data_IF_490127937353
#
_entry.id   IF_490127937353
#
_cell.length_a   1.000
_cell.length_b   1.000
_cell.length_c   1.000
_cell.angle_alpha   90.00
_cell.angle_beta   90.00
_cell.angle_gamma   90.00
#
_symmetry.space_group_name_H-M   'P 1'
#
loop_
_entity.id
_entity.type
_entity.pdbx_description
1 polymer ?
#
# COMPACT_ATOMS: atom_id res chain seq x y z
N UNK A 1 -3.69 23.22 -17.12
CA UNK A 1 -3.07 22.52 -16.51
C UNK A 1 -2.15 23.06 -15.32
N UNK A 2 -2.82 23.08 -13.81
CA UNK A 2 -2.09 23.84 -12.47
C UNK A 2 -2.39 25.69 -12.90
N UNK A 3 -3.12 26.18 -13.16
CA UNK A 3 -3.15 27.62 -13.98
C UNK A 3 -4.51 27.71 -12.60
N UNK A 4 -4.45 28.24 -11.90
CA UNK A 4 -5.39 28.91 -10.74
C UNK A 4 -6.30 29.87 -11.17
N UNK A 5 -7.59 29.75 -10.84
CA UNK A 5 -8.82 30.13 -11.11
C UNK A 5 -9.70 30.30 -10.18
N UNK A 6 -10.71 31.41 -10.70
CA UNK A 6 -12.03 31.22 -9.37
C UNK A 6 -12.80 29.96 -9.62
N UNK A 7 -13.33 29.18 -8.22
CA UNK A 7 -13.75 28.16 -8.54
C UNK A 7 -14.94 28.03 -9.03
N UNK A 8 -15.12 26.65 -10.14
CA UNK A 8 -16.75 26.83 -10.95
C UNK A 8 -17.61 26.51 -9.72
N UNK A 9 -17.36 25.65 -8.80
CA UNK A 9 -18.05 24.95 -7.49
C UNK A 9 -19.03 25.92 -6.49
N UNK A 10 -18.24 26.88 -6.22
CA UNK A 10 -18.62 27.89 -4.66
C UNK A 10 -18.42 29.29 -5.75
N UNK A 11 -18.05 29.51 -6.90
CA UNK A 11 -17.74 30.53 -7.18
C UNK A 11 -16.75 31.79 -6.34
N UNK A 12 -16.48 30.96 -5.59
CA UNK A 12 -15.26 31.96 -4.63
C UNK A 12 -13.80 32.04 -4.77
N UNK A 13 -13.22 33.22 -4.61
CA UNK A 13 -11.63 33.35 -4.92
C UNK A 13 -11.04 33.69 -6.49
N UNK A 14 -10.03 34.47 -6.03
CA UNK A 14 -9.97 34.50 -8.06
C UNK A 14 -8.92 33.72 -8.52
N UNK A 15 -8.41 32.77 -7.70
CA UNK A 15 -6.81 32.26 -7.39
C UNK A 15 -7.33 30.56 -6.71
N UNK A 16 -8.01 30.99 -6.19
CA UNK A 16 -8.39 29.57 -5.29
C UNK A 16 -8.64 27.69 -5.78
N UNK A 17 -8.84 27.94 -7.24
CA UNK A 17 -9.52 26.73 -7.79
C UNK A 17 -8.27 26.21 -8.83
N UNK A 18 -7.84 24.69 -8.62
CA UNK A 18 -6.83 24.62 -10.04
C UNK A 18 -7.88 23.03 -10.41
N UNK A 19 -7.06 22.60 -11.62
CA UNK A 19 -7.54 21.34 -12.11
C UNK A 19 -6.23 21.09 -12.79
N UNK A 20 -5.81 19.61 -11.58
CA UNK A 20 -4.55 19.14 -11.85
C UNK A 20 -4.09 18.20 -13.09
N UNK A 21 -5.67 17.03 -12.79
CA UNK A 21 -5.79 15.75 -13.86
C UNK A 21 -4.71 15.04 -13.58
N UNK A 22 -4.60 14.92 -12.40
CA UNK A 22 -3.27 13.59 -12.28
C UNK A 22 -3.35 12.35 -12.77
N UNK A 23 -2.82 11.58 -13.89
CA UNK A 23 -2.79 10.78 -14.14
C UNK A 23 -4.24 10.63 -15.04
N UNK A 24 -4.67 11.49 -15.56
CA UNK A 24 -5.94 10.91 -16.04
C UNK A 24 -7.19 11.21 -15.48
N UNK A 25 -7.08 11.68 -14.22
CA UNK A 25 -7.85 11.12 -13.00
C UNK A 25 -9.16 12.10 -12.86
N UNK A 26 -8.85 13.02 -13.82
CA UNK A 26 -9.75 14.50 -13.74
C UNK A 26 -10.01 15.07 -11.78
N UNK A 27 -8.75 15.26 -11.64
CA UNK A 27 -8.36 15.56 -10.17
C UNK A 27 -8.46 17.05 -10.27
N UNK A 28 -8.84 17.88 -8.80
CA UNK A 28 -8.89 19.07 -8.45
C UNK A 28 -8.77 19.71 -7.08
N UNK A 29 -8.79 20.80 -6.99
CA UNK A 29 -8.49 21.26 -5.75
C UNK A 29 -9.05 22.71 -5.56
N UNK A 30 -9.47 22.74 -4.59
CA UNK A 30 -10.55 23.99 -4.78
C UNK A 30 -9.69 25.11 -2.55
N UNK A 31 -9.20 25.71 -2.25
CA UNK A 31 -8.90 26.20 -1.23
C UNK A 31 -10.41 26.43 -0.06
N UNK A 32 -11.57 26.76 -0.67
CA UNK A 32 -12.90 26.65 -0.08
C UNK A 32 -13.79 25.51 0.20
N UNK A 33 -13.68 24.51 -1.16
CA UNK A 33 -14.76 23.16 -1.08
C UNK A 33 -13.75 22.12 -1.10
N UNK A 34 -12.17 21.97 -1.02
CA UNK A 34 -11.63 21.23 -0.65
C UNK A 34 -10.98 20.23 -2.19
N UNK A 35 -10.49 19.60 -2.00
CA UNK A 35 -10.47 18.43 -3.23
C UNK A 35 -11.45 17.48 -3.30
N UNK A 36 -10.75 16.81 -4.90
CA UNK A 36 -12.21 15.91 -5.53
C UNK A 36 -11.30 15.23 -7.02
N UNK A 37 -12.37 14.03 -7.35
CA UNK A 37 -12.05 13.81 -8.92
C UNK A 37 -12.79 14.27 -9.89
N UNK A 38 -12.77 13.74 -11.00
CA UNK A 38 -13.88 14.41 -11.79
C UNK A 38 -14.92 14.07 -11.78
N UNK A 39 -15.14 13.12 -11.48
CA UNK A 39 -16.94 12.58 -11.53
C UNK A 39 -17.29 13.26 -10.06
N UNK A 40 -16.58 13.53 -9.36
CA UNK A 40 -17.17 14.67 -8.00
C UNK A 40 -17.14 16.06 -8.56
N UNK A 41 -16.49 16.29 -9.50
CA UNK A 41 -16.44 17.71 -9.94
C UNK A 41 -17.59 18.03 -10.73
N UNK A 42 -18.01 17.05 -11.88
CA UNK A 42 -19.09 17.11 -12.90
C UNK A 42 -20.07 17.13 -11.32
N UNK A 43 -20.57 16.21 -10.57
CA UNK A 43 -21.48 15.94 -9.58
C UNK A 43 -21.68 17.33 -8.78
N UNK A 44 -20.59 17.71 -8.46
CA UNK A 44 -20.94 18.94 -7.60
C UNK A 44 -20.57 20.39 -8.53
N UNK A 45 -20.60 20.35 -9.57
CA UNK A 45 -20.87 21.99 -10.54
C UNK A 45 -22.30 21.54 -11.43
N UNK A 46 -22.61 20.39 -11.65
CA UNK A 46 -23.84 20.34 -12.01
C UNK A 46 -25.01 20.09 -11.12
N UNK A 47 -24.70 19.88 -9.60
CA UNK A 47 -25.54 19.63 -8.88
C UNK A 47 -26.36 18.38 -9.45
N UNK A 48 -25.86 16.91 -9.78
CA UNK A 48 -26.20 15.58 -9.88
C UNK A 48 -25.81 14.53 -8.92
N UNK A 49 -26.56 13.75 -8.91
CA UNK A 49 -26.26 12.17 -8.57
C UNK A 49 -25.08 11.70 -9.17
N UNK A 50 -24.40 11.01 -8.64
CA UNK A 50 -23.51 10.06 -9.27
C UNK A 50 -23.96 9.35 -10.82
N UNK A 51 -25.39 8.87 -10.62
CA UNK A 51 -25.80 7.91 -11.83
C UNK A 51 -26.29 9.32 -13.03
N UNK A 52 -26.61 10.33 -12.47
CA UNK A 52 -26.68 11.79 -13.37
C UNK A 52 -25.16 12.45 -14.20
N UNK A 53 -24.17 12.62 -13.35
CA UNK A 53 -22.85 12.75 -13.39
C UNK A 53 -22.76 12.02 -14.55
N UNK A 54 -22.40 10.16 -14.57
CA UNK A 54 -21.96 9.04 -15.31
C UNK A 54 -22.43 9.40 -16.12
N UNK A 55 -23.41 9.81 -16.55
CA UNK A 55 -24.35 9.46 -17.74
C UNK A 55 -24.26 11.01 -18.71
N UNK A 56 -23.94 12.10 -18.19
CA UNK A 56 -23.08 12.91 -18.85
C UNK A 56 -22.28 12.84 -19.39
N UNK A 57 -20.87 12.16 -18.85
CA UNK A 57 -19.80 11.75 -18.77
C UNK A 57 -19.76 10.95 -20.03
N UNK A 58 -20.89 9.96 -20.07
CA UNK A 58 -20.86 8.91 -20.72
C UNK A 58 -21.61 9.67 -22.17
N UNK A 59 -22.55 10.54 -22.02
CA UNK A 59 -22.78 11.11 -23.41
C UNK A 59 -21.46 11.64 -24.24
N UNK A 60 -20.73 12.86 -23.34
CA UNK A 60 -19.64 13.52 -23.82
C UNK A 60 -18.27 12.67 -24.37
N UNK A 61 -18.20 11.47 -23.78
CA UNK A 61 -17.27 10.40 -24.24
C UNK A 61 -17.83 9.28 -25.57
N UNK A 62 -18.89 9.24 -25.68
CA UNK A 62 -19.09 8.19 -26.92
C UNK A 62 -19.36 9.28 -28.06
N UNK A 63 -19.04 10.62 -28.23
CA UNK A 63 -18.64 11.60 -29.37
C UNK A 63 -17.70 11.64 -29.50
N UNK A 64 -16.25 11.02 -28.48
CA UNK A 64 -15.22 11.87 -28.96
C UNK A 64 -14.48 9.93 -29.67
N UNK A 65 -13.79 9.77 -30.65
CA UNK A 65 -13.28 8.71 -30.86
C UNK A 65 -11.77 8.51 -29.96
N UNK A 66 -12.31 7.34 -29.02
CA UNK A 66 -10.98 7.25 -28.17
C UNK A 66 -10.38 6.79 -28.96
N UNK A 67 -9.05 7.25 -28.70
CA UNK A 67 -7.84 7.32 -28.89
C UNK A 67 -7.08 6.30 -27.87
N UNK A 68 -7.12 4.94 -29.01
CA UNK A 68 -7.01 3.64 -27.70
C UNK A 68 -5.48 3.92 -28.49
N UNK A 69 -4.68 4.95 -26.88
CA UNK A 69 -3.43 4.23 -26.81
C UNK A 69 -2.88 3.16 -26.52
N UNK A 70 -2.28 2.54 -27.51
CA UNK A 70 -1.44 1.40 -27.67
C UNK A 70 -0.76 1.60 -26.33
N UNK A 71 -1.63 0.72 -25.31
CA UNK A 71 -1.22 0.04 -24.27
C UNK A 71 -0.24 -1.20 -24.91
N UNK A 72 0.92 -0.82 -24.48
CA UNK A 72 2.22 -2.17 -24.78
C UNK A 72 1.44 -3.11 -24.13
N UNK A 73 1.41 -4.54 -24.92
CA UNK A 73 0.76 -5.50 -23.83
C UNK A 73 1.86 -5.80 -22.42
N UNK A 74 1.19 -5.57 -21.19
CA UNK A 74 1.80 -6.11 -19.77
C UNK A 74 2.44 -7.15 -20.34
N UNK A 75 4.09 -6.43 -19.88
CA UNK A 75 5.23 -7.62 -20.12
C UNK A 75 4.93 -8.65 -18.43
N UNK A 76 4.74 -9.64 -18.65
CA UNK A 76 4.06 -10.73 -17.56
C UNK A 76 5.00 -10.69 -16.15
N UNK A 77 3.88 -9.98 -15.76
CA UNK A 77 5.20 -9.69 -14.39
C UNK A 77 5.93 -11.36 -13.25
N UNK A 78 5.92 -11.93 -13.99
CA UNK A 78 6.83 -13.25 -13.50
C UNK A 78 8.08 -12.91 -13.47
N UNK A 79 8.49 -12.71 -14.70
CA UNK A 79 10.13 -12.48 -15.36
C UNK A 79 10.98 -11.70 -14.26
N UNK A 80 9.89 -10.45 -13.52
CA UNK A 80 10.38 -9.51 -12.80
C UNK A 80 10.77 -10.42 -11.33
N UNK A 81 10.02 -11.08 -10.45
CA UNK A 81 9.61 -11.60 -9.72
C UNK A 81 10.87 -13.03 -9.86
N UNK A 82 10.88 -13.52 -10.79
CA UNK A 82 12.23 -14.46 -10.95
C UNK A 82 13.22 -13.86 -10.55
N UNK A 83 14.05 -12.75 -11.62
CA UNK A 83 14.83 -11.52 -11.40
C UNK A 83 14.95 -11.09 -9.92
N UNK A 84 14.33 -10.74 -9.17
CA UNK A 84 14.80 -11.33 -7.67
C UNK A 84 14.94 -12.24 -7.30
N UNK A 85 14.35 -13.10 -7.25
CA UNK A 85 14.47 -14.20 -6.66
C UNK A 85 16.29 -15.28 -6.71
N UNK A 86 16.66 -14.65 -7.86
CA UNK A 86 18.16 -15.11 -8.37
C UNK A 86 19.06 -14.36 -7.24
N UNK A 87 18.68 -13.18 -6.49
CA UNK A 87 20.01 -12.56 -6.12
C UNK A 87 19.12 -12.75 -4.65
N UNK A 88 18.73 -13.37 -3.64
CA UNK A 88 17.89 -13.44 -2.22
C UNK A 88 18.75 -14.20 -1.68
N UNK A 89 19.54 -14.04 -0.71
CA UNK A 89 19.85 -15.01 0.25
C UNK A 89 19.31 -14.29 2.36
N UNK A 90 19.85 -14.82 2.68
CA UNK A 90 19.54 -14.99 3.98
C UNK A 90 19.45 -13.48 4.28
N UNK A 91 18.79 -13.17 5.56
CA UNK A 91 19.40 -12.26 6.37
C UNK A 91 20.05 -11.96 7.22
N UNK A 92 20.50 -12.89 7.55
CA UNK A 92 21.60 -13.23 8.86
C UNK A 92 22.93 -12.81 7.95
N UNK A 93 23.72 -11.90 8.78
CA UNK A 93 24.89 -11.50 8.35
C UNK A 93 25.19 -10.49 7.38
N UNK A 94 23.46 -10.27 7.19
CA UNK A 94 23.86 -8.89 5.83
C UNK A 94 23.08 -7.48 6.74
N UNK A 95 23.24 -6.49 5.81
CA UNK A 95 23.21 -4.98 6.43
C UNK A 95 21.62 -4.83 6.47
N UNK A 96 20.44 -6.15 6.20
CA UNK A 96 19.33 -6.43 6.41
C UNK A 96 18.97 -6.68 7.99
N UNK A 97 19.89 -7.47 8.63
CA UNK A 97 20.03 -7.68 10.37
C UNK A 97 19.99 -6.91 10.68
N UNK A 98 21.50 -6.11 10.32
CA UNK A 98 21.88 -4.92 11.11
C UNK A 98 20.48 -4.26 11.03
N UNK A 99 19.91 -3.54 10.14
CA UNK A 99 18.85 -2.58 9.84
C UNK A 99 17.72 -3.26 10.92
N UNK A 100 17.66 -4.44 11.28
CA UNK A 100 16.58 -5.21 12.32
C UNK A 100 16.66 -4.56 13.55
N UNK A 101 18.43 -5.24 13.79
CA UNK A 101 18.68 -5.13 15.46
C UNK A 101 19.08 -3.15 15.74
N UNK A 102 19.34 -2.77 14.87
CA UNK A 102 19.59 -0.93 15.23
C UNK A 102 18.14 -0.78 15.18
N UNK A 103 16.74 -1.50 15.54
CA UNK A 103 15.54 -0.94 15.79
C UNK A 103 15.49 -2.11 17.00
N UNK A 104 16.04 -2.97 17.76
CA UNK A 104 15.48 -3.43 18.53
C UNK A 104 14.90 -4.81 18.57
N UNK A 105 15.19 -5.27 17.23
CA UNK A 105 14.05 -6.70 16.64
C UNK A 105 15.33 -7.88 16.53
N UNK A 106 15.39 -8.71 17.72
CA UNK A 106 16.00 -9.55 17.49
C UNK A 106 15.54 -11.16 16.77
N UNK A 107 14.77 -11.07 16.46
CA UNK A 107 13.92 -11.68 16.23
C UNK A 107 13.60 -11.83 14.21
N UNK A 108 13.54 -12.43 13.69
CA UNK A 108 14.43 -12.20 12.19
C UNK A 108 13.44 -14.00 11.75
N UNK A 109 12.25 -13.43 10.90
CA UNK A 109 11.67 -14.62 10.18
C UNK A 109 12.06 -14.72 8.95
N UNK A 110 12.25 -16.43 8.70
CA UNK A 110 12.80 -17.38 7.57
C UNK A 110 11.85 -16.85 6.34
N UNK A 111 10.98 -16.16 6.17
CA UNK A 111 10.05 -16.16 5.21
C UNK A 111 10.58 -14.50 4.93
N UNK A 112 11.49 -13.72 5.02
CA UNK A 112 12.36 -12.42 4.56
C UNK A 112 13.58 -13.03 4.16
N UNK A 113 13.73 -12.28 3.42
CA UNK A 113 15.33 -12.82 2.66
C UNK A 113 15.85 -11.35 2.05
N UNK A 114 17.59 -10.82 1.75
CA UNK A 114 18.07 -10.34 1.36
C UNK A 114 18.28 -10.55 0.33
N UNK A 115 18.79 -8.99 -0.63
CA UNK A 115 19.11 -9.08 -1.86
C UNK A 115 19.81 -7.83 -2.14
N UNK A 116 21.59 -8.25 -2.17
CA UNK A 116 22.44 -6.83 -2.46
C UNK A 116 23.00 -5.93 -3.20
N UNK A 117 21.55 -5.68 -4.26
CA UNK A 117 21.68 -4.29 -4.85
C UNK A 117 20.44 -4.92 -5.82
N UNK A 118 19.03 -4.24 -5.74
CA UNK A 118 18.12 -3.80 -6.59
C UNK A 118 17.70 -2.46 -6.94
N UNK A 119 17.69 -2.27 -7.84
CA UNK A 119 17.52 -1.08 -9.26
C UNK A 119 16.14 -0.50 -8.52
N UNK A 120 16.52 1.63 -7.77
CA UNK A 120 15.48 1.83 -7.65
C UNK A 120 15.29 2.88 -8.49
N UNK A 121 13.90 2.70 -8.83
CA UNK A 121 13.46 3.94 -9.72
C UNK A 121 12.25 4.33 -9.45
N UNK A 122 12.05 5.95 -9.93
CA UNK A 122 10.91 6.37 -9.17
C UNK A 122 10.63 7.36 -10.86
N UNK A 123 9.08 8.04 -10.66
CA UNK A 123 8.39 8.58 -11.86
C UNK A 123 9.15 9.87 -11.93
N UNK A 124 9.28 10.22 -13.17
CA UNK A 124 9.96 11.58 -12.64
C UNK A 124 8.52 12.37 -13.13
N UNK A 125 8.34 14.27 -13.23
CA UNK A 125 7.35 14.52 -13.31
C UNK A 125 6.60 14.84 -14.77
N UNK A 126 7.15 14.13 -15.98
CA UNK A 126 6.49 13.98 -16.85
C UNK A 126 6.10 12.27 -17.07
N UNK A 127 5.90 11.66 -16.24
CA UNK A 127 5.60 10.47 -16.16
C UNK A 127 6.59 9.43 -16.47
N UNK A 128 7.79 9.63 -16.74
CA UNK A 128 8.75 8.64 -17.27
C UNK A 128 9.72 7.25 -15.97
N UNK A 129 10.10 6.60 -16.35
CA UNK A 129 10.62 6.03 -15.51
C UNK A 129 12.28 6.32 -15.11
N UNK A 130 13.11 6.61 -14.45
CA UNK A 130 13.99 7.13 -13.91
C UNK A 130 14.65 6.57 -12.81
N UNK A 131 16.22 5.76 -12.77
CA UNK A 131 16.67 4.98 -12.07
C UNK A 131 17.37 5.73 -11.89
N UNK A 132 16.96 5.76 -10.37
CA UNK A 132 17.98 6.74 -9.45
C UNK A 132 18.94 6.34 -8.54
N UNK A 133 19.36 4.90 -8.53
CA UNK A 133 19.88 4.39 -7.61
C UNK A 133 20.27 2.48 -7.70
N UNK A 134 21.05 2.11 -7.25
CA UNK A 134 21.17 0.62 -6.91
C UNK A 134 20.88 0.39 -5.22
N UNK A 135 20.49 -0.12 -4.28
CA UNK A 135 20.50 -0.46 -2.76
C UNK A 135 20.81 -1.80 -2.75
N UNK A 136 21.01 -1.91 -1.45
CA UNK A 136 20.49 -3.32 -1.07
C UNK A 136 19.39 -3.55 -0.53
N UNK A 137 18.07 -4.36 -0.13
CA UNK A 137 17.38 -4.72 -0.04
C UNK A 137 16.72 -5.42 1.37
N UNK A 138 15.70 -5.64 2.22
CA UNK A 138 15.03 -6.89 2.44
C UNK A 138 13.86 -7.39 1.69
N UNK A 139 13.33 -8.06 1.27
CA UNK A 139 12.81 -8.47 0.37
C UNK A 139 11.78 -9.68 1.11
N UNK A 140 10.58 -9.53 1.40
CA UNK A 140 9.50 -10.17 1.58
C UNK A 140 8.33 -10.49 1.03
N UNK A 141 7.65 -11.98 0.68
CA UNK A 141 6.74 -11.91 -0.42
C UNK A 141 5.58 -11.51 -0.08
N UNK A 142 4.52 -11.33 -0.70
CA UNK A 142 3.13 -10.62 -0.59
C UNK A 142 2.52 -12.13 -0.73
N UNK A 143 1.77 -13.47 -0.25
CA UNK A 143 1.52 -14.73 -0.10
C UNK A 143 -0.21 -14.50 -0.68
N UNK A 144 -0.67 -14.69 -1.15
CA UNK A 144 -2.19 -15.11 -1.80
C UNK A 144 -3.18 -16.10 -0.64
N UNK A 145 -4.48 -15.81 -0.51
CA UNK A 145 -5.15 -16.43 0.68
C UNK A 145 -5.14 -17.96 0.50
N UNK A 146 -4.81 -18.46 -1.00
CA UNK A 146 -4.32 -20.23 -1.54
C UNK A 146 -2.84 -20.07 -1.65
N UNK A 147 -1.97 -19.25 -0.59
CA UNK A 147 -0.77 -19.82 -0.75
C UNK A 147 0.50 -19.79 -1.72
N UNK A 148 -0.20 -18.67 -2.71
CA UNK A 148 0.59 -18.36 -3.86
C UNK A 148 1.33 -17.09 -3.64
N UNK A 149 2.92 -16.96 -4.05
CA UNK A 149 3.32 -15.54 -4.10
C UNK A 149 2.68 -14.36 -5.32
N UNK A 150 2.12 -13.37 -4.53
CA UNK A 150 1.81 -12.74 -5.58
C UNK A 150 2.78 -11.34 -6.01
N UNK A 151 3.84 -10.98 -5.12
CA UNK A 151 5.02 -10.13 -5.47
C UNK A 151 5.74 -10.23 -3.92
N UNK A 152 6.77 -9.16 -4.53
CA UNK A 152 7.21 -8.68 -3.20
C UNK A 152 7.41 -7.32 -2.63
N UNK A 153 7.33 -7.54 -1.35
CA UNK A 153 7.25 -6.06 -0.71
C UNK A 153 9.03 -5.73 -0.13
N UNK A 154 9.75 -4.97 -1.00
CA UNK A 154 10.64 -4.20 -0.96
C UNK A 154 11.20 -3.08 0.38
N UNK A 155 12.12 -3.24 1.34
CA UNK A 155 12.61 -2.25 1.70
C UNK A 155 14.07 -2.02 1.48
N UNK A 156 14.20 -0.98 0.60
CA UNK A 156 15.59 -0.43 0.21
C UNK A 156 16.17 -0.09 1.37
N UNK A 157 17.78 -0.64 1.12
CA UNK A 157 18.76 -0.08 2.40
C UNK A 157 20.03 0.27 1.98
N UNK A 158 20.59 1.48 2.89
CA UNK A 158 21.92 1.89 3.04
C UNK A 158 22.76 2.18 4.09
N UNK A 159 23.58 1.02 4.25
CA UNK A 159 24.44 1.57 5.44
C UNK A 159 23.77 1.14 7.02
N UNK A 160 22.74 0.43 6.89
CA UNK A 160 22.20 -0.79 7.67
C UNK A 160 20.97 0.22 8.09
N UNK A 161 20.32 1.07 7.07
CA UNK A 161 19.15 1.99 7.50
C UNK A 161 18.08 2.21 6.07
N UNK A 162 16.67 2.65 6.33
CA UNK A 162 16.16 3.01 4.91
C UNK A 162 17.49 4.22 4.42
N UNK A 163 16.90 3.31 2.89
CA UNK A 163 17.90 4.27 1.96
C UNK A 163 17.52 5.96 1.72
N UNK A 164 17.60 6.70 1.47
CA UNK A 164 17.22 7.90 1.65
C UNK A 164 17.07 8.64 0.28
N UNK A 165 15.77 7.94 0.15
CA UNK A 165 15.33 8.00 -1.09
C UNK A 165 13.00 8.70 -1.28
N UNK A 166 12.87 8.79 -1.68
CA UNK A 166 11.35 9.45 -1.06
C UNK A 166 10.09 8.29 -1.23
N UNK A 167 10.49 6.95 -1.38
CA UNK A 167 10.14 5.98 -0.71
C UNK A 167 10.88 4.63 -1.05
N UNK A 168 11.47 4.69 0.27
CA UNK A 168 12.32 3.46 0.64
C UNK A 168 11.83 1.75 0.97
N UNK A 169 10.08 2.27 0.65
CA UNK A 169 9.37 0.90 1.06
C UNK A 169 8.69 0.95 -0.37
N UNK A 170 8.68 -0.45 -1.11
CA UNK A 170 7.79 -0.62 -2.45
C UNK A 170 7.47 -1.87 -2.36
N UNK A 171 6.41 -2.00 -2.74
CA UNK A 171 5.85 -3.65 -3.19
C UNK A 171 5.69 -3.18 -5.44
N UNK A 172 6.30 -4.70 -5.56
CA UNK A 172 6.74 -4.56 -7.02
C UNK A 172 5.47 -4.95 -7.78
N UNK A 173 5.44 -4.99 -8.83
CA UNK A 173 3.97 -4.86 -9.77
C UNK A 173 3.61 -6.39 -9.71
N UNK A 174 2.61 -6.91 -8.66
CA UNK A 174 1.93 -7.85 -8.59
C UNK A 174 1.29 -8.61 -10.01
N UNK A 175 1.72 -10.34 -9.37
CA UNK A 175 1.20 -10.93 -10.95
C UNK A 175 -0.56 -11.02 -11.16
N UNK A 176 -0.90 -11.03 -9.85
CA UNK A 176 -2.56 -10.52 -9.45
C UNK A 176 -2.42 -9.54 -8.62
N UNK A 177 -3.69 -9.41 -8.72
CA UNK A 177 -4.50 -8.18 -7.37
C UNK A 177 -4.29 -9.09 -5.97
N UNK A 178 -3.49 -8.42 -5.33
CA UNK A 178 -3.12 -8.19 -3.55
C UNK A 178 -3.69 -8.38 -2.78
N UNK A 179 -5.03 -7.48 -3.09
CA UNK A 179 -6.50 -8.05 -2.33
C UNK A 179 -6.45 -9.12 -1.46
N UNK A 180 -6.81 -9.45 -0.41
CA UNK A 180 -7.02 -10.53 0.74
C UNK A 180 -5.37 -10.83 1.16
N UNK A 181 -4.52 -11.15 0.54
CA UNK A 181 -2.92 -10.70 0.46
C UNK A 181 -2.37 -10.47 2.21
N UNK A 182 -1.45 -11.19 2.34
CA UNK A 182 -0.19 -10.64 3.31
C UNK A 182 0.87 -11.02 3.22
N UNK A 183 1.90 -10.42 4.23
CA UNK A 183 3.28 -11.34 4.25
C UNK A 183 3.59 -11.95 5.29
N UNK A 184 3.44 -13.28 5.43
CA UNK A 184 2.91 -14.52 6.65
C UNK A 184 4.52 -14.22 6.87
N UNK A 185 4.60 -13.70 7.93
CA UNK A 185 6.07 -13.98 8.80
C UNK A 185 6.35 -15.03 9.60
N UNK A 186 5.21 -15.44 10.33
CA UNK A 186 5.22 -17.10 10.70
C UNK A 186 4.03 -17.54 10.81
N UNK A 187 4.20 -19.09 10.91
CA UNK A 187 2.95 -19.81 10.45
C UNK A 187 1.89 -19.56 11.79
N UNK A 188 0.68 -19.62 11.13
CA UNK A 188 -0.26 -19.29 12.44
C UNK A 188 -0.96 -20.80 12.77
N UNK A 189 -1.39 -20.41 14.06
CA UNK A 189 -1.70 -21.49 15.12
C UNK A 189 -3.31 -21.14 15.31
N UNK A 190 -3.82 -21.26 15.87
CA UNK A 190 -5.44 -20.84 15.98
C UNK A 190 -5.55 -19.52 16.23
N UNK A 191 -4.70 -18.65 16.83
CA UNK A 191 -4.13 -17.17 17.30
C UNK A 191 -3.55 -16.89 16.04
N UNK A 192 -3.53 -15.77 16.41
CA UNK A 192 -3.04 -14.55 15.28
C UNK A 192 -2.53 -12.99 15.32
N UNK A 193 -1.22 -12.66 15.55
CA UNK A 193 -1.61 -11.14 15.00
C UNK A 193 -1.48 -10.78 13.83
N UNK A 194 -2.38 -9.44 13.74
CA UNK A 194 -2.26 -8.44 12.12
C UNK A 194 -1.78 -7.39 12.35
N UNK A 195 -0.60 -6.63 11.94
CA UNK A 195 0.16 -5.67 11.88
C UNK A 195 0.04 -5.14 10.66
N UNK A 196 0.21 -3.99 10.51
CA UNK A 196 0.39 -3.27 9.02
C UNK A 196 1.67 -3.11 8.33
N UNK A 197 2.45 -3.05 9.03
CA UNK A 197 4.39 -2.99 8.80
C UNK A 197 5.03 -4.08 9.45
N UNK A 198 6.01 -4.55 8.56
CA UNK A 198 6.56 -6.16 8.66
C UNK A 198 7.60 -5.40 10.33
N UNK A 199 8.29 -4.14 10.17
CA UNK A 199 8.84 -4.09 11.86
C UNK A 199 7.92 -3.84 12.71
N UNK A 200 6.64 -3.54 12.78
CA UNK A 200 5.77 -3.86 13.85
C UNK A 200 5.29 -5.23 13.99
N UNK A 201 5.36 -5.84 13.00
CA UNK A 201 4.90 -7.05 13.01
C UNK A 201 6.24 -8.25 13.67
N UNK A 202 7.02 -8.07 13.26
CA UNK A 202 8.69 -8.89 14.31
C UNK A 202 8.54 -8.37 15.56
N UNK A 203 7.99 -7.13 16.11
CA UNK A 203 8.19 -6.38 17.43
C UNK A 203 6.83 -6.78 18.06
N UNK A 204 5.79 -7.05 17.40
CA UNK A 204 4.72 -7.77 18.27
C UNK A 204 5.15 -9.59 18.83
N UNK A 205 5.79 -9.80 17.19
CA UNK A 205 6.20 -11.23 17.27
C UNK A 205 6.82 -11.85 18.82
N UNK A 206 8.05 -10.74 18.68
CA UNK A 206 9.40 -10.77 20.03
C UNK A 206 8.36 -10.61 21.00
N UNK A 207 7.66 -9.63 21.12
CA UNK A 207 6.87 -8.87 22.60
C UNK A 207 5.98 -10.37 22.86
N UNK A 208 5.32 -10.35 21.90
CA UNK A 208 3.85 -11.26 22.48
C UNK A 208 4.22 -12.90 22.56
N UNK A 209 4.96 -13.38 21.54
CA UNK A 209 5.05 -14.61 21.24
C UNK A 209 4.17 -15.27 20.60
N UNK A 210 3.41 -14.74 19.67
CA UNK A 210 2.29 -15.19 19.19
C UNK A 210 2.51 -14.99 17.50
N UNK A 211 2.55 -15.93 16.45
CA UNK A 211 2.24 -15.61 15.06
C UNK A 211 1.96 -14.50 14.92
N UNK A 212 2.11 -13.68 13.53
CA UNK A 212 1.93 -12.39 12.99
C UNK A 212 2.54 -11.79 11.84
N UNK A 213 1.24 -11.64 10.69
CA UNK A 213 1.13 -11.08 9.48
C UNK A 213 1.26 -9.85 9.34
N UNK A 214 1.88 -9.52 8.07
CA UNK A 214 2.13 -8.24 8.42
C UNK A 214 1.34 -7.53 6.66
N UNK A 215 0.63 -6.57 6.60
CA UNK A 215 -0.54 -6.40 5.54
C UNK A 215 -0.30 -5.42 4.66
N UNK A 216 1.36 -4.82 4.94
CA UNK A 216 1.64 -3.73 4.22
C UNK A 216 1.04 -2.10 3.65
N UNK A 217 -0.39 -2.31 4.36
CA UNK A 217 -0.81 -1.31 4.06
C UNK A 217 -2.55 -0.82 5.24
N UNK A 218 -2.61 -0.07 5.30
CA UNK A 218 -4.40 0.20 5.65
C UNK A 218 -5.35 -0.92 4.72
N UNK A 219 -5.35 -0.22 3.66
CA UNK A 219 -6.42 -1.59 2.90
C UNK A 219 -6.19 -2.89 2.70
N UNK A 220 -4.72 -3.31 3.14
CA UNK A 220 -4.06 -4.41 2.95
C UNK A 220 -5.03 -5.25 4.26
N UNK A 221 -5.16 -4.08 5.38
CA UNK A 221 -5.42 -4.81 6.55
C UNK A 221 -6.85 -4.74 6.57
N UNK A 222 -7.46 -4.25 5.77
CA UNK A 222 -9.11 -3.50 5.80
C UNK A 222 -9.47 -5.35 4.81
N UNK A 223 -8.63 -5.80 3.71
CA UNK A 223 -9.12 -7.13 3.03
C UNK A 223 -8.39 -8.14 3.27
N UNK A 224 -7.62 -8.19 3.94
CA UNK A 224 -7.09 -9.05 4.33
C UNK A 224 -8.19 -10.56 4.83
N UNK A 225 -7.57 -11.65 4.00
CA UNK A 225 -8.00 -12.96 3.85
C UNK A 225 -7.49 -14.09 4.75
N UNK A 226 -7.89 -14.77 5.90
CA UNK A 226 -7.51 -15.28 7.32
C UNK A 226 -8.20 -16.51 6.54
N UNK A 227 -7.12 -17.59 7.21
CA UNK A 227 -7.26 -19.07 7.72
C UNK A 227 -8.65 -19.65 8.36
N UNK A 228 -9.34 -20.56 8.08
CA UNK A 228 -10.33 -20.81 8.67
C UNK A 228 -10.31 -21.35 9.85
N UNK A 229 -9.17 -22.50 10.20
CA UNK A 229 -8.45 -22.53 11.26
C UNK A 229 -8.31 -21.93 12.67
N UNK A 230 -7.93 -20.15 12.09
CA UNK A 230 -8.10 -19.21 13.30
C UNK A 230 -9.47 -18.78 14.09
N UNK A 231 -9.50 -18.80 15.35
CA UNK A 231 -10.31 -18.34 16.60
C UNK A 231 -9.87 -17.02 17.03
N UNK A 232 -8.93 -16.96 16.73
CA UNK A 232 -8.61 -15.67 17.65
C UNK A 232 -7.62 -14.20 16.94
N UNK A 233 -7.86 -13.48 16.77
CA UNK A 233 -7.34 -12.31 16.13
C UNK A 233 -6.74 -10.98 17.25
N UNK A 234 -5.35 -10.55 17.59
CA UNK A 234 -5.42 -9.50 17.83
C UNK A 234 -4.75 -8.47 16.29
N UNK A 235 -5.17 -7.40 16.52
CA UNK A 235 -5.00 -6.64 15.47
C UNK A 235 -3.97 -5.55 16.46
N UNK A 236 -3.04 -5.24 15.98
CA UNK A 236 -2.17 -3.89 16.04
C UNK A 236 -1.74 -3.00 15.47
N UNK A 237 -2.64 -2.10 15.45
CA UNK A 237 -3.04 -0.40 14.62
C UNK A 237 -1.75 0.50 14.98
N UNK A 238 -0.92 1.22 14.18
CA UNK A 238 -0.96 2.31 14.57
C UNK A 238 -1.48 3.14 14.64
N UNK A 239 -0.56 4.29 15.30
CA UNK A 239 -1.00 5.35 15.94
C UNK A 239 -0.86 6.67 15.07
N UNK A 240 -1.48 6.94 14.51
CA UNK A 240 -1.28 8.15 13.11
C UNK A 240 -2.03 9.07 13.22
N UNK A 241 -1.57 10.39 13.46
CA UNK A 241 -2.46 10.91 12.93
C UNK A 241 -3.77 11.45 11.79
N UNK A 242 -3.93 10.75 11.36
CA UNK A 242 -4.84 10.29 10.35
C UNK A 242 -5.68 9.61 10.91
N UNK A 243 -5.69 8.45 11.32
CA UNK A 243 -6.51 7.86 11.83
C UNK A 243 -6.95 6.57 11.14
N UNK A 244 -5.98 6.23 9.98
CA UNK A 244 -5.96 5.23 8.59
C UNK A 244 -5.89 4.05 9.69
N UNK A 245 -4.93 4.07 10.16
CA UNK A 245 -4.26 2.77 10.68
C UNK A 245 -5.57 2.11 11.50
N UNK A 246 -5.81 3.00 12.64
CA UNK A 246 -7.13 2.64 13.53
C UNK A 246 -8.55 2.46 13.04
N UNK A 247 -9.05 3.26 11.89
CA UNK A 247 -9.76 2.76 11.05
C UNK A 247 -10.36 1.36 10.19
N UNK A 248 -8.38 1.30 9.72
CA UNK A 248 -8.55 -0.38 9.11
C UNK A 248 -8.92 -1.20 9.98
N UNK A 249 -8.66 -1.36 11.40
CA UNK A 249 -8.04 -1.87 12.59
C UNK A 249 -9.68 -2.43 12.97
N UNK A 250 -10.28 -1.43 13.05
CA UNK A 250 -11.53 -1.55 13.61
C UNK A 250 -12.80 -2.23 12.43
N UNK A 251 -12.25 -2.17 11.01
CA UNK A 251 -13.20 -2.47 9.59
C UNK A 251 -12.65 -3.74 9.80
N UNK A 252 -11.30 -4.47 9.94
CA UNK A 252 -10.90 -5.61 10.39
C UNK A 252 -11.29 -6.36 11.23
N UNK A 253 -11.69 -5.48 12.63
CA UNK A 253 -12.41 -6.38 13.48
C UNK A 253 -13.42 -6.48 13.83
N UNK A 254 -14.25 -5.83 13.48
CA UNK A 254 -15.67 -5.59 12.73
C UNK A 254 -16.41 -6.78 11.78
N UNK A 255 -15.79 -6.95 10.67
CA UNK A 255 -15.21 -8.43 9.71
C UNK A 255 -15.75 -9.47 10.31
N UNK A 256 -14.55 -9.87 10.77
CA UNK A 256 -14.36 -11.04 11.84
C UNK A 256 -14.86 -11.19 12.68
N UNK A 257 -15.42 -10.68 14.03
CA UNK A 257 -16.41 -10.45 14.53
C UNK A 257 -17.68 -11.33 13.83
N UNK A 258 -18.30 -10.66 12.78
CA UNK A 258 -19.42 -11.32 12.35
C UNK A 258 -19.18 -12.77 12.00
N UNK A 259 -17.92 -13.30 11.52
CA UNK A 259 -17.34 -14.37 11.19
C UNK A 259 -17.44 -15.35 12.68
N UNK A 260 -17.32 -15.04 13.66
CA UNK A 260 -17.24 -15.44 14.90
C UNK A 260 -16.35 -15.18 16.00
N UNK A 261 -15.02 -14.83 14.81
CA UNK A 261 -13.86 -14.66 15.49
C UNK A 261 -13.71 -13.77 16.49
N UNK A 262 -12.64 -14.25 17.56
CA UNK A 262 -12.86 -13.62 18.84
C UNK A 262 -11.22 -12.65 18.09
N UNK A 263 -11.68 -10.95 18.50
CA UNK A 263 -11.15 -9.76 18.02
C UNK A 263 -9.96 -9.06 19.00
N UNK A 264 -9.19 -8.66 19.39
CA UNK A 264 -8.43 -7.64 20.04
C UNK A 264 -8.17 -6.84 19.12
N UNK A 265 -8.42 -5.29 19.36
CA UNK A 265 -7.66 -4.10 18.61
C UNK A 265 -6.70 -3.32 19.62
N UNK A 266 -4.94 -3.81 19.55
CA UNK A 266 -4.32 -2.77 20.35
C UNK A 266 -3.56 -2.06 19.55
N UNK A 267 -3.42 -0.53 19.91
CA UNK A 267 -3.37 0.52 19.73
C UNK A 267 -2.31 0.98 20.83
N UNK A 268 -1.03 1.42 20.37
CA UNK A 268 -0.26 2.45 21.10
C UNK A 268 -0.80 3.65 21.53
N UNK A 269 0.14 3.88 23.19
CA UNK A 269 -0.44 5.15 23.99
C UNK A 269 0.13 6.75 23.04
N UNK A 270 1.57 6.32 22.41
CA UNK A 270 1.89 7.28 21.70
C UNK A 270 1.69 7.12 19.93
N UNK A 271 1.84 8.18 19.66
CA UNK A 271 1.95 8.13 17.83
C UNK A 271 3.30 8.16 18.04
N UNK A 272 3.61 7.01 17.06
CA UNK A 272 4.86 6.78 16.46
C UNK A 272 5.60 7.84 15.65
#
# INVERSE_FOLDING_TARGET
NGKHTACPICGQGKDTFRFDDKNGSGSYFCGKCGAGYGINFVMNLLNLSFAGAAKQVDEIIRNEPVQKTQKSKPRDPRWLLRLITKGLHPIIGTVAEKYLHDRGLEIISNEMSFHPGLDYWEIDNQGTPVKRGNFSAMVAPIISPDGQPLTYHITYLSNGRKANVESPKKIMTPIEPIKGGAIRLFQPTESLGIAEGIETALAVHQHYKIPVWATVSANGMESIVLPDEIRKVSIFSDNDKSYAGQKAAFILANRLRIKGIKVEVLTPLKPG
#
